data_IF_752141861817
#
_entry.id   IF_752141861817
#
_cell.length_a   1.000
_cell.length_b   1.000
_cell.length_c   1.000
_cell.angle_alpha   90.00
_cell.angle_beta   90.00
_cell.angle_gamma   90.00
#
_symmetry.space_group_name_H-M   'P 1'
#
loop_
_entity.id
_entity.type
_entity.pdbx_description
1 polymer ?
#
# COMPACT_ATOMS: atom_id res chain seq x y z
N UNK A 1 5.79 3.82 28.05
CA UNK A 1 5.21 2.53 27.80
C UNK A 1 4.64 2.69 26.35
N UNK A 2 5.10 1.38 25.27
CA UNK A 2 4.03 1.82 24.27
C UNK A 2 2.54 1.20 24.35
N UNK A 3 1.88 2.05 24.33
CA UNK A 3 -0.04 2.02 23.99
C UNK A 3 0.03 0.85 22.78
N UNK A 4 0.40 0.98 21.70
CA UNK A 4 0.29 0.15 20.60
C UNK A 4 0.90 -1.34 20.90
N UNK A 5 1.88 -1.45 20.97
CA UNK A 5 2.09 -2.96 21.74
C UNK A 5 1.50 -3.40 22.65
N UNK A 6 0.59 -3.21 23.31
CA UNK A 6 -0.51 -3.76 24.22
C UNK A 6 -1.77 -3.54 24.03
N UNK A 7 -2.13 -2.79 22.71
CA UNK A 7 -3.40 -2.99 22.25
C UNK A 7 -3.93 -4.60 22.03
N UNK A 8 -4.66 -5.21 22.00
CA UNK A 8 -5.49 -6.46 21.30
C UNK A 8 -5.45 -6.71 19.77
N UNK A 9 -5.17 -7.56 19.40
CA UNK A 9 -5.09 -7.60 17.68
C UNK A 9 -6.61 -8.49 18.03
N UNK A 10 -7.95 -7.99 16.71
CA UNK A 10 -9.37 -8.98 17.39
C UNK A 10 -9.34 -10.38 15.84
N UNK A 11 -9.36 -10.67 16.19
CA UNK A 11 -9.15 -12.12 14.90
C UNK A 11 -10.15 -12.82 14.21
N UNK A 12 -11.49 -11.50 13.64
CA UNK A 12 -12.62 -11.77 12.87
C UNK A 12 -12.12 -12.42 11.73
N UNK A 13 -13.03 -13.51 12.13
CA UNK A 13 -12.81 -14.86 10.58
C UNK A 13 -11.69 -15.41 10.34
N UNK A 14 -10.32 -14.90 10.92
CA UNK A 14 -8.80 -15.31 10.04
C UNK A 14 -8.70 -16.35 11.39
N UNK A 15 -8.15 -17.08 10.96
CA UNK A 15 -7.08 -18.22 11.17
C UNK A 15 -5.86 -17.78 11.65
N UNK A 16 -5.60 -17.97 13.28
CA UNK A 16 -4.00 -17.69 13.34
C UNK A 16 -3.33 -18.94 13.80
N UNK A 17 -2.17 -19.44 13.21
CA UNK A 17 -1.37 -20.73 13.66
C UNK A 17 0.02 -19.95 14.13
N UNK A 18 0.43 -20.66 15.44
CA UNK A 18 1.61 -20.20 15.82
C UNK A 18 2.36 -21.33 15.78
N UNK A 19 3.35 -21.84 14.94
CA UNK A 19 4.64 -22.51 15.14
C UNK A 19 5.55 -22.54 16.18
N UNK A 20 6.16 -23.24 16.58
CA UNK A 20 6.98 -23.66 17.94
C UNK A 20 8.15 -22.79 17.36
N UNK A 21 8.63 -22.48 16.00
CA UNK A 21 9.58 -22.10 15.77
C UNK A 21 9.66 -20.36 15.54
N UNK A 22 8.55 -19.95 15.86
CA UNK A 22 7.96 -18.74 16.26
C UNK A 22 7.71 -18.28 14.70
N UNK A 23 7.30 -19.13 13.72
CA UNK A 23 6.17 -18.73 12.42
C UNK A 23 4.68 -18.38 13.02
N UNK A 24 4.33 -17.28 12.75
CA UNK A 24 3.20 -16.83 12.84
C UNK A 24 1.96 -16.91 11.23
N UNK A 25 1.77 -17.74 11.06
CA UNK A 25 0.89 -17.91 9.73
C UNK A 25 -0.69 -17.16 10.02
N UNK A 26 -1.66 -16.41 9.45
CA UNK A 26 -2.33 -15.63 9.59
C UNK A 26 -3.13 -15.98 8.07
N UNK A 27 -4.37 -17.08 8.20
CA UNK A 27 -5.15 -17.40 7.27
C UNK A 27 -6.47 -16.62 7.20
N UNK A 28 -6.91 -16.04 6.16
CA UNK A 28 -8.27 -15.73 5.66
C UNK A 28 -8.98 -15.90 4.57
N UNK A 29 -9.76 -14.71 4.37
CA UNK A 29 -10.46 -15.17 2.96
C UNK A 29 -9.60 -14.86 1.25
N UNK A 30 -9.20 -14.55 2.01
CA UNK A 30 -8.69 -13.86 0.43
C UNK A 30 -6.75 -14.51 0.14
N UNK A 31 -6.18 -15.39 1.61
CA UNK A 31 -5.08 -15.51 0.96
C UNK A 31 -4.49 -15.86 2.50
N UNK A 32 -3.33 -16.43 2.63
CA UNK A 32 -2.41 -16.69 3.43
C UNK A 32 -1.51 -15.53 3.75
N UNK A 33 -0.65 -15.23 4.59
CA UNK A 33 0.48 -14.68 4.69
C UNK A 33 1.27 -15.35 6.28
N UNK A 34 2.76 -14.86 6.35
CA UNK A 34 3.46 -15.51 7.53
C UNK A 34 4.20 -14.59 7.78
N UNK A 35 4.66 -14.63 8.83
CA UNK A 35 5.77 -13.67 9.54
C UNK A 35 6.45 -14.36 10.71
N UNK A 36 7.93 -14.21 10.77
CA UNK A 36 8.56 -14.70 12.06
C UNK A 36 8.91 -14.27 12.89
N UNK A 37 8.76 -14.09 14.07
CA UNK A 37 8.72 -13.57 15.34
C UNK A 37 10.03 -13.32 15.63
N UNK A 38 10.36 -11.91 15.85
CA UNK A 38 11.85 -11.64 16.73
C UNK A 38 12.21 -12.33 17.72
N UNK A 39 13.31 -12.63 18.38
CA UNK A 39 13.77 -13.38 19.63
C UNK A 39 13.03 -12.23 20.72
N UNK A 40 12.63 -13.61 21.99
CA UNK A 40 11.93 -12.37 22.89
C UNK A 40 10.62 -11.53 22.80
N UNK A 41 10.25 -12.13 21.56
CA UNK A 41 8.84 -11.63 21.36
C UNK A 41 7.57 -12.95 21.50
N UNK A 42 6.53 -12.80 21.86
CA UNK A 42 6.00 -14.41 21.99
C UNK A 42 4.01 -14.15 21.41
N UNK A 43 3.70 -14.51 21.19
CA UNK A 43 2.30 -14.46 21.08
C UNK A 43 1.54 -15.79 21.63
N UNK A 44 0.38 -14.93 22.44
CA UNK A 44 -0.92 -15.64 23.11
C UNK A 44 -2.54 -15.25 22.20
N UNK A 45 -3.34 -16.22 22.15
CA UNK A 45 -3.92 -16.06 21.77
C UNK A 45 -5.27 -16.80 22.36
N UNK A 46 -6.22 -15.64 22.81
CA UNK A 46 -7.39 -15.79 23.68
C UNK A 46 -8.28 -15.28 23.44
N UNK A 47 -9.40 -16.28 23.52
CA UNK A 47 -10.76 -15.63 22.87
C UNK A 47 -11.22 -15.18 21.52
N UNK A 48 -10.25 -15.38 20.92
CA UNK A 48 -10.04 -14.15 19.46
C UNK A 48 -10.04 -13.35 19.28
N UNK A 49 -8.78 -13.06 20.64
CA UNK A 49 -8.04 -12.07 20.21
C UNK A 49 -6.59 -12.39 20.66
N UNK A 50 -5.59 -11.82 19.99
CA UNK A 50 -4.42 -12.06 20.04
C UNK A 50 -3.55 -11.24 20.68
N UNK A 51 -2.74 -11.35 21.73
CA UNK A 51 -1.70 -10.66 22.51
C UNK A 51 -0.55 -10.91 21.88
N UNK A 52 0.23 -9.76 21.64
CA UNK A 52 1.70 -9.55 21.90
C UNK A 52 2.36 -9.88 23.14
N UNK A 53 3.41 -10.05 23.58
CA UNK A 53 3.99 -10.42 24.81
C UNK A 53 5.60 -10.46 24.42
N UNK A 54 6.35 -9.61 25.28
CA UNK A 54 7.79 -9.31 25.55
C UNK A 54 8.40 -10.18 26.72
N UNK A 55 9.53 -10.06 26.81
CA UNK A 55 10.28 -10.87 27.73
C UNK A 55 10.85 -10.01 28.70
N UNK A 56 11.24 -8.72 27.61
CA UNK A 56 11.86 -7.69 28.87
C UNK A 56 11.36 -6.15 28.38
N UNK A 57 11.77 -5.72 29.26
CA UNK A 57 11.69 -4.22 29.39
C UNK A 57 12.38 -3.13 28.47
N UNK A 58 13.48 -4.17 27.65
CA UNK A 58 14.57 -3.49 27.02
C UNK A 58 13.98 -2.07 26.00
N UNK A 59 14.65 -0.98 25.47
CA UNK A 59 14.23 -0.32 24.32
C UNK A 59 14.26 -0.83 22.49
N UNK A 60 15.05 -1.72 22.93
CA UNK A 60 14.68 -2.95 21.82
C UNK A 60 13.79 -3.63 21.70
N UNK A 61 13.41 -4.24 23.02
CA UNK A 61 12.23 -5.62 22.65
C UNK A 61 11.14 -4.35 23.09
N UNK A 62 11.08 -2.82 23.53
CA UNK A 62 9.33 -2.35 23.32
C UNK A 62 9.54 -1.80 21.83
N UNK A 63 10.39 -1.93 20.93
CA UNK A 63 10.24 -1.37 19.16
C UNK A 63 9.83 -3.02 18.71
N UNK A 64 10.49 -3.88 18.60
CA UNK A 64 10.03 -4.99 18.12
C UNK A 64 8.75 -5.67 18.62
N UNK A 65 8.41 -5.24 20.04
CA UNK A 65 7.12 -5.36 20.51
C UNK A 65 5.51 -4.67 19.83
N UNK A 66 6.28 -3.87 19.64
CA UNK A 66 4.85 -2.46 18.61
C UNK A 66 5.15 -2.84 17.45
N UNK A 67 6.43 -3.12 16.67
CA UNK A 67 6.12 -3.90 15.32
C UNK A 67 5.82 -4.67 14.98
N UNK A 68 5.63 -5.71 15.75
CA UNK A 68 5.16 -7.01 15.74
C UNK A 68 3.74 -6.98 15.80
N UNK A 69 3.55 -6.48 16.86
CA UNK A 69 1.50 -5.90 16.97
C UNK A 69 0.97 -5.40 15.57
N UNK A 70 1.63 -4.23 15.17
CA UNK A 70 1.74 -3.63 13.67
C UNK A 70 1.48 -4.44 13.00
N UNK A 71 2.58 -5.60 12.26
CA UNK A 71 2.54 -6.31 11.34
C UNK A 71 1.92 -7.25 11.36
N UNK A 72 1.16 -8.00 12.23
CA UNK A 72 -0.30 -9.12 12.58
C UNK A 72 -1.11 -8.56 12.57
N UNK A 73 -1.41 -7.29 12.91
CA UNK A 73 -2.44 -6.49 12.70
C UNK A 73 -2.63 -6.07 11.45
N UNK A 74 -1.59 -5.69 10.48
CA UNK A 74 -1.46 -6.08 9.00
C UNK A 74 -1.83 -6.82 8.10
N UNK A 75 -1.21 -7.78 8.55
CA UNK A 75 -1.87 -9.33 8.08
C UNK A 75 -2.79 -9.97 8.38
N UNK A 76 -4.17 -9.31 9.48
CA UNK A 76 -4.72 -9.93 9.71
C UNK A 76 -6.02 -8.60 9.10
N UNK A 77 -5.80 -7.59 8.73
CA UNK A 77 -7.15 -6.93 7.88
C UNK A 77 -6.64 -7.30 6.13
N UNK A 78 -5.36 -7.85 5.78
CA UNK A 78 -4.95 -7.81 4.46
C UNK A 78 -5.61 -9.36 4.20
N UNK A 79 -5.49 -10.31 4.95
CA UNK A 79 -6.32 -11.25 4.57
C UNK A 79 -7.36 -11.53 4.68
N UNK A 80 -8.05 -10.28 5.53
CA UNK A 80 -9.79 -10.42 5.82
C UNK A 80 -10.30 -9.55 4.80
N UNK A 81 -10.00 -8.40 4.69
CA UNK A 81 -10.68 -7.75 3.77
C UNK A 81 -9.34 -7.10 2.25
N UNK A 82 -7.98 -7.26 2.28
CA UNK A 82 -7.44 -6.81 1.45
C UNK A 82 -7.23 -5.33 2.03
N UNK A 83 -5.55 -4.72 0.45
CA UNK A 83 -5.21 -3.44 0.60
C UNK A 83 -5.61 -2.69 -0.55
N UNK A 84 -5.98 -1.45 -1.34
CA UNK A 84 -6.25 -1.03 -2.07
C UNK A 84 -5.62 0.18 -1.85
N UNK A 85 -4.59 0.61 -3.21
CA UNK A 85 -4.31 2.23 -3.42
C UNK A 85 -4.76 2.52 -4.64
N UNK A 86 -5.24 3.35 -4.58
CA UNK A 86 -5.69 4.34 -6.03
C UNK A 86 -4.26 5.37 -6.33
N UNK A 87 -4.07 5.32 -7.27
CA UNK A 87 -3.37 6.26 -7.92
C UNK A 87 -4.36 7.04 -9.49
N UNK A 88 -3.88 8.39 -8.97
CA UNK A 88 -4.63 9.49 -10.43
C UNK A 88 -3.19 9.56 -11.06
N UNK A 89 -3.33 9.32 -12.46
CA UNK A 89 -2.68 9.63 -13.71
C UNK A 89 -3.04 11.21 -13.98
N UNK A 90 -2.26 12.28 -13.94
CA UNK A 90 -2.74 13.28 -14.17
C UNK A 90 -1.98 14.15 -15.57
N UNK A 91 -2.56 14.54 -16.76
CA UNK A 91 -1.79 14.96 -18.01
C UNK A 91 -2.07 14.98 -19.12
N UNK A 92 -2.00 16.02 -19.89
CA UNK A 92 -2.51 15.61 -21.45
C UNK A 92 -1.69 14.75 -22.37
N UNK A 93 -1.92 13.93 -22.58
CA UNK A 93 -1.13 12.59 -23.57
C UNK A 93 -0.72 11.32 -22.61
N UNK A 94 -0.83 11.45 -21.10
CA UNK A 94 -0.82 10.50 -20.09
C UNK A 94 -1.81 9.16 -20.50
N UNK A 95 -1.01 8.10 -20.26
CA UNK A 95 -2.04 7.28 -20.34
C UNK A 95 -1.29 5.65 -19.87
N UNK A 96 -2.09 4.82 -19.10
CA UNK A 96 -2.02 3.59 -18.68
C UNK A 96 -2.75 2.50 -18.74
N UNK A 97 -1.55 1.54 -19.04
CA UNK A 97 -2.49 0.10 -19.61
C UNK A 97 -1.89 -1.54 -18.74
N UNK A 98 -2.50 -2.06 -18.58
CA UNK A 98 -2.44 -3.52 -18.56
C UNK A 98 -1.84 -4.34 -19.21
N UNK A 99 -0.87 -5.16 -19.18
CA UNK A 99 -0.74 -5.95 -20.81
C UNK A 99 0.12 -7.61 -19.83
N UNK A 100 -0.82 -8.03 -19.52
CA UNK A 100 -0.40 -9.88 -19.09
C UNK A 100 -0.34 -9.08 -17.68
N UNK A 101 1.41 -9.24 -17.18
CA UNK A 101 1.93 -9.37 -15.85
C UNK A 101 2.95 -7.71 -15.96
N UNK A 102 2.38 -6.66 -17.32
CA UNK A 102 3.13 -5.76 -16.64
C UNK A 102 2.04 -4.42 -16.85
N UNK A 103 2.75 -3.12 -15.98
CA UNK A 103 2.02 -2.23 -15.89
C UNK A 103 2.76 -1.16 -16.93
N UNK A 104 2.42 -0.61 -18.20
CA UNK A 104 2.71 0.10 -18.96
C UNK A 104 2.40 1.43 -18.81
N UNK A 105 3.37 2.37 -19.12
CA UNK A 105 3.19 4.14 -18.66
C UNK A 105 3.49 5.00 -19.43
N UNK A 106 2.53 5.41 -20.41
CA UNK A 106 2.89 6.66 -20.87
C UNK A 106 2.84 7.99 -20.43
N UNK A 107 4.09 8.15 -20.44
CA UNK A 107 3.84 9.50 -19.29
C UNK A 107 4.67 10.69 -19.63
N UNK A 108 4.50 10.95 -20.98
CA UNK A 108 5.70 12.15 -21.57
C UNK A 108 6.87 12.46 -21.87
N UNK A 109 7.63 11.00 -21.29
CA UNK A 109 9.31 10.57 -21.91
C UNK A 109 8.96 10.09 -23.44
N UNK A 110 10.23 10.26 -24.08
CA UNK A 110 10.05 9.85 -25.48
C UNK A 110 10.06 8.09 -25.34
N UNK A 111 9.96 7.34 -24.36
CA UNK A 111 9.72 5.67 -24.22
C UNK A 111 8.64 5.56 -23.23
N UNK A 112 8.00 4.96 -23.55
CA UNK A 112 7.15 4.33 -21.94
C UNK A 112 7.95 3.02 -21.19
N UNK A 113 7.02 3.83 -20.16
CA UNK A 113 7.82 2.57 -18.54
C UNK A 113 6.94 1.33 -18.67
N UNK A 114 7.03 0.41 -18.39
CA UNK A 114 7.20 -1.26 -18.04
C UNK A 114 7.25 -1.17 -16.72
N UNK A 115 6.69 -1.35 -15.69
CA UNK A 115 6.73 -1.92 -14.39
C UNK A 115 6.38 -3.50 -14.07
N UNK A 116 7.00 -4.79 -14.35
CA UNK A 116 6.43 -5.98 -13.74
C UNK A 116 5.73 -5.83 -12.38
N UNK A 117 4.43 -6.34 -12.27
CA UNK A 117 3.57 -6.34 -11.44
C UNK A 117 3.83 -7.71 -10.57
N UNK A 118 4.16 -7.09 -9.19
CA UNK A 118 4.79 -8.30 -8.61
C UNK A 118 3.53 -9.58 -8.29
N UNK A 119 4.23 -11.15 -7.66
CA UNK A 119 3.63 -11.63 -7.51
C UNK A 119 2.38 -11.50 -6.19
N UNK A 120 0.96 -11.96 -6.47
CA UNK A 120 0.04 -11.15 -5.09
C UNK A 120 -0.57 -9.84 -5.26
N UNK A 121 -0.08 -9.63 -6.22
CA UNK A 121 -0.39 -7.99 -6.40
C UNK A 121 -1.78 -7.72 -7.72
N UNK A 122 -2.86 -7.32 -7.86
CA UNK A 122 -3.85 -7.07 -8.68
C UNK A 122 -3.70 -6.03 -8.89
N UNK A 123 -3.79 -5.39 -10.34
CA UNK A 123 -3.13 -3.72 -10.78
C UNK A 123 -4.27 -3.66 -12.24
N UNK A 124 -5.52 -2.52 -12.27
CA UNK A 124 -6.59 -2.21 -12.54
C UNK A 124 -5.99 -1.11 -12.89
N UNK A 125 -6.12 -0.88 -14.21
CA UNK A 125 -6.00 0.18 -15.21
C UNK A 125 -7.27 1.10 -16.05
N UNK A 126 -7.59 2.33 -15.49
CA UNK A 126 -9.03 3.06 -16.04
C UNK A 126 -8.77 3.76 -16.65
N UNK A 127 -8.68 3.90 -18.40
CA UNK A 127 -8.80 4.94 -18.90
C UNK A 127 -10.19 6.03 -18.53
N UNK A 128 -9.96 7.23 -18.12
CA UNK A 128 -11.01 8.31 -17.81
C UNK A 128 -11.56 9.10 -18.87
N UNK A 129 -12.20 9.35 -19.84
CA UNK A 129 -12.46 9.98 -21.06
C UNK A 129 -12.83 11.22 -20.78
N UNK A 130 -12.46 11.79 -21.70
CA UNK A 130 -12.43 13.41 -21.36
C UNK A 130 -13.57 13.90 -21.94
N UNK A 131 -14.33 14.60 -20.76
CA UNK A 131 -16.10 15.11 -20.54
C UNK A 131 -15.59 16.42 -21.35
N UNK A 132 -16.21 16.75 -22.23
CA UNK A 132 -16.64 18.45 -22.47
C UNK A 132 -17.26 19.03 -21.28
N UNK A 133 -16.12 20.19 -20.96
CA UNK A 133 -16.06 21.23 -20.33
C UNK A 133 -15.61 20.61 -18.31
N UNK A 134 -14.44 19.95 -18.30
CA UNK A 134 -14.25 19.59 -17.18
C UNK A 134 -12.99 19.76 -17.16
N UNK A 135 -11.97 20.84 -16.40
CA UNK A 135 -10.85 21.18 -16.33
C UNK A 135 -9.87 20.00 -15.98
N UNK A 136 -10.39 18.59 -15.18
CA UNK A 136 -9.69 17.76 -15.19
C UNK A 136 -8.53 17.43 -16.21
N UNK A 137 -7.47 17.13 -15.69
CA UNK A 137 -6.03 16.80 -17.01
C UNK A 137 -5.72 15.49 -16.25
N UNK A 138 -7.24 14.52 -15.77
CA UNK A 138 -6.99 13.56 -15.46
C UNK A 138 -7.46 12.57 -16.43
N UNK A 139 -6.10 11.45 -16.65
CA UNK A 139 -6.31 10.49 -18.06
C UNK A 139 -6.38 9.32 -17.37
N UNK A 140 -6.25 8.87 -16.52
CA UNK A 140 -6.14 7.44 -16.08
C UNK A 140 -6.12 7.44 -14.41
N UNK A 141 -6.80 6.02 -14.09
CA UNK A 141 -6.68 5.51 -12.46
C UNK A 141 -6.40 4.59 -12.84
N UNK A 142 -5.23 4.13 -11.47
CA UNK A 142 -4.75 2.88 -11.63
C UNK A 142 -4.98 2.95 -9.99
N UNK A 143 -5.17 0.99 -9.93
CA UNK A 143 -5.78 0.71 -8.40
C UNK A 143 -4.98 -0.34 -8.19
N UNK A 144 -4.03 -0.46 -7.43
CA UNK A 144 -3.58 -1.34 -6.69
C UNK A 144 -3.97 -2.32 -5.51
N UNK A 145 -4.33 -3.43 -6.12
CA UNK A 145 -4.78 -4.34 -4.60
C UNK A 145 -3.75 -5.45 -4.39
N UNK A 146 -4.01 -5.95 -3.27
CA UNK A 146 -3.12 -7.35 -2.81
C UNK A 146 -3.44 -7.10 -1.09
N UNK A 147 -3.12 -8.34 -0.75
CA UNK A 147 -3.20 -8.85 0.58
C UNK A 147 -2.17 -8.12 1.95
N UNK A 148 -0.74 -8.24 0.66
CA UNK A 148 0.53 -7.25 2.13
C UNK A 148 0.39 -5.88 1.51
N UNK A 149 -0.12 -5.78 2.53
CA UNK A 149 0.01 -3.68 2.92
C UNK A 149 1.49 -3.48 2.35
N UNK A 150 2.79 -3.83 2.71
CA UNK A 150 3.78 -3.58 2.51
C UNK A 150 4.43 -3.40 0.99
N UNK A 151 3.95 -4.91 -0.01
CA UNK A 151 4.08 -4.79 -1.22
C UNK A 151 3.25 -3.70 -2.15
N UNK A 152 1.90 -3.85 -1.66
CA UNK A 152 0.96 -2.73 -1.91
C UNK A 152 1.64 -1.15 -2.26
N UNK A 153 1.56 -0.99 -0.87
CA UNK A 153 2.38 0.44 -0.50
C UNK A 153 3.76 0.61 -1.66
N UNK A 154 4.70 -0.50 -1.79
CA UNK A 154 5.71 -0.30 -2.40
C UNK A 154 5.70 -0.09 -3.90
N UNK A 155 4.66 -1.12 -4.48
CA UNK A 155 4.31 -0.96 -5.84
C UNK A 155 3.84 0.59 -6.03
N UNK A 156 3.20 0.77 -5.38
CA UNK A 156 2.02 2.08 -5.67
C UNK A 156 2.94 3.08 -5.33
N UNK A 157 4.16 3.07 -4.57
CA UNK A 157 5.24 4.70 -4.27
C UNK A 157 6.16 4.15 -5.52
N UNK A 158 6.50 3.17 -5.99
CA UNK A 158 7.50 3.15 -7.55
C UNK A 158 6.20 3.81 -8.53
N UNK A 159 5.24 3.31 -8.72
CA UNK A 159 4.34 3.63 -9.76
C UNK A 159 4.60 5.30 -9.78
N UNK A 160 4.10 5.89 -8.44
CA UNK A 160 3.89 7.65 -8.12
C UNK A 160 5.63 7.94 -8.48
N UNK A 161 6.57 7.46 -8.30
CA UNK A 161 8.30 7.43 -8.62
C UNK A 161 8.15 7.83 -9.88
N UNK A 162 7.55 7.01 -11.36
CA UNK A 162 8.16 7.44 -12.27
C UNK A 162 7.71 8.45 -12.67
N UNK A 163 6.95 9.34 -12.29
CA UNK A 163 6.42 10.92 -12.79
C UNK A 163 5.71 11.15 -11.70
N UNK A 164 6.17 12.09 -10.25
CA UNK A 164 6.09 12.99 -9.52
C UNK A 164 5.16 13.54 -9.73
N UNK A 165 4.26 14.09 -9.31
CA UNK A 165 3.55 15.60 -9.55
C UNK A 165 3.84 16.86 -9.38
N UNK A 166 4.15 17.64 -10.32
CA UNK A 166 4.90 19.13 -10.31
C UNK A 166 3.92 20.16 -9.70
N UNK A 167 4.36 21.15 -9.13
CA UNK A 167 3.88 21.69 -8.54
C UNK A 167 3.26 22.92 -9.18
N UNK A 168 3.12 23.34 -10.70
CA UNK A 168 2.63 24.34 -10.98
C UNK A 168 1.23 23.91 -11.75
N UNK A 169 1.26 22.78 -12.61
CA UNK A 169 0.18 22.36 -13.04
C UNK A 169 -0.35 21.33 -12.91
N UNK A 170 0.11 20.74 -12.04
CA UNK A 170 -0.23 19.23 -11.49
C UNK A 170 -0.13 18.04 -11.85
N UNK A 171 1.25 18.29 -13.21
CA UNK A 171 0.76 16.84 -13.86
C UNK A 171 1.89 15.97 -13.11
N UNK A 172 1.49 14.62 -13.31
CA UNK A 172 2.29 13.57 -12.78
C UNK A 172 1.29 12.62 -12.32
N UNK A 173 1.70 11.82 -11.53
CA UNK A 173 1.08 10.32 -10.38
C UNK A 173 0.73 10.77 -9.27
N UNK A 174 -0.18 10.94 -8.51
CA UNK A 174 -0.35 11.16 -7.29
C UNK A 174 -1.50 10.12 -6.56
N UNK A 175 -1.57 10.52 -5.36
CA UNK A 175 -2.35 9.32 -4.59
C UNK A 175 -3.58 9.96 -4.60
N UNK A 176 -4.80 9.17 -4.69
CA UNK A 176 -6.33 9.72 -4.34
C UNK A 176 -6.59 10.82 -3.50
N UNK A 177 -5.73 10.52 -2.68
CA UNK A 177 -5.99 11.56 -0.82
C UNK A 177 -4.75 12.23 -1.16
N UNK A 178 -3.94 12.62 -2.08
CA UNK A 178 -2.54 13.39 -2.29
C UNK A 178 -3.06 14.80 -2.44
N UNK A 179 -2.75 15.51 -1.82
CA UNK A 179 -2.73 16.94 -1.77
C UNK A 179 -1.60 17.83 -2.27
N UNK A 180 -1.73 18.51 -3.64
CA UNK A 180 -0.51 18.98 -4.08
C UNK A 180 -0.69 20.31 -4.41
N UNK A 181 0.20 21.19 -3.74
CA UNK A 181 0.30 22.25 -3.50
C UNK A 181 0.58 23.24 -4.74
N UNK A 182 -0.23 23.72 -6.08
CA UNK A 182 -0.01 24.40 -6.78
C UNK A 182 0.26 25.88 -6.55
N UNK A 183 1.64 26.31 -7.35
CA UNK A 183 2.24 27.37 -7.19
C UNK A 183 1.37 28.33 -8.52
N UNK A 184 1.66 29.60 -8.16
CA UNK A 184 1.25 30.63 -9.43
C UNK A 184 2.45 30.48 -10.18
N UNK A 185 2.53 30.48 -11.31
CA UNK A 185 2.91 30.15 -12.64
C UNK A 185 3.85 31.54 -12.67
N UNK A 186 5.07 31.95 -13.20
CA UNK A 186 5.25 33.42 -13.82
C UNK A 186 4.11 34.10 -14.64
N UNK A 187 3.58 35.07 -13.69
CA UNK A 187 2.54 36.22 -14.93
C UNK A 187 2.93 36.63 -15.86
N UNK A 188 2.59 36.13 -17.28
CA UNK A 188 3.09 36.85 -18.48
C UNK A 188 2.97 38.32 -17.84
N UNK A 189 3.96 38.94 -17.85
CA UNK A 189 3.79 40.58 -17.90
C UNK A 189 2.87 40.95 -19.29
N UNK A 190 1.78 41.27 -19.20
CA UNK A 190 1.18 42.09 -20.14
C UNK A 190 1.93 43.33 -20.76
#
# INVERSE_FOLDING_TARGET
>A
MSRIGKSPVKLNDVKVEVSSEGLVAVKGKLGELSYSLQPGITVNIEDNVLHVLRQDDSKSQKALHGLTRALIQNMVIGVSEGYLKTLNVIGTGYSSEVIGPWLKLSLGYSHDIMLQVPAGLTVEAEAVPRSKGTRSDLTSIIRVKGIDKQMVGHFAAEIRGCRPPENYKGKGIRYQDEYVVIKAGKAGSK
#
